data_IF_925202405272
#
_entry.id   IF_925202405272
#
_cell.length_a   1.000
_cell.length_b   1.000
_cell.length_c   1.000
_cell.angle_alpha   90.00
_cell.angle_beta   90.00
_cell.angle_gamma   90.00
#
_symmetry.space_group_name_H-M   'P 1'
#
loop_
_entity.id
_entity.type
_entity.pdbx_description
1 polymer ?
#
# COMPACT_ATOMS: atom_id res chain seq x y z
N UNK A 1 -16.63 29.30 21.52
CA UNK A 1 -14.98 29.06 20.70
C UNK A 1 -14.11 28.15 20.32
N UNK A 2 -14.73 26.96 18.93
CA UNK A 2 -13.76 26.00 19.05
C UNK A 2 -12.22 26.35 19.14
N UNK A 3 -11.67 25.72 20.05
CA UNK A 3 -10.52 25.37 19.66
C UNK A 3 -9.92 24.78 18.48
N UNK A 4 -9.13 25.86 17.38
CA UNK A 4 -8.51 25.27 16.36
C UNK A 4 -7.57 24.13 16.71
N UNK A 5 -7.58 22.93 17.12
CA UNK A 5 -6.30 21.93 17.05
C UNK A 5 -5.42 22.45 15.67
N UNK A 6 -4.00 22.72 15.63
CA UNK A 6 -3.39 22.76 14.26
C UNK A 6 -2.93 21.85 13.93
N UNK A 7 -3.23 21.51 12.63
CA UNK A 7 -3.47 20.30 12.55
C UNK A 7 -1.61 19.72 11.90
N UNK A 8 -1.69 18.46 12.54
CA UNK A 8 0.30 18.61 13.04
C UNK A 8 0.89 17.99 11.49
N UNK A 9 2.42 18.73 11.45
CA UNK A 9 3.00 18.82 10.33
C UNK A 9 2.74 17.52 9.29
N UNK A 10 2.43 16.38 9.82
CA UNK A 10 2.13 14.96 9.17
C UNK A 10 1.05 15.24 8.93
N UNK A 11 -0.28 15.88 9.13
CA UNK A 11 -1.46 15.74 8.50
C UNK A 11 -1.38 17.13 7.04
N UNK A 12 -0.72 18.14 7.34
CA UNK A 12 -0.21 19.12 5.82
C UNK A 12 0.44 18.07 4.72
N UNK A 13 1.35 16.72 5.00
CA UNK A 13 2.32 16.50 4.30
C UNK A 13 1.46 15.65 3.88
N UNK A 14 0.35 15.24 4.50
CA UNK A 14 -0.52 13.93 4.23
C UNK A 14 -1.53 14.64 2.94
N UNK A 15 -1.94 15.97 3.35
CA UNK A 15 -2.90 16.63 2.02
C UNK A 15 -2.11 16.58 0.98
N UNK A 16 -1.28 17.61 1.09
CA UNK A 16 -0.16 17.87 0.06
C UNK A 16 0.14 16.95 -0.70
N UNK A 17 0.39 15.37 -0.45
CA UNK A 17 0.46 14.02 -0.89
C UNK A 17 -0.60 13.93 -1.81
N UNK A 18 -1.62 13.89 -1.15
CA UNK A 18 -3.23 13.73 -1.59
C UNK A 18 -3.22 14.46 -2.50
N UNK A 19 -3.22 15.81 -2.45
CA UNK A 19 -3.71 16.48 -3.87
C UNK A 19 -2.55 16.95 -4.96
N UNK A 20 -1.03 16.32 -4.66
CA UNK A 20 0.07 15.76 -5.87
C UNK A 20 -0.56 14.77 -6.76
N UNK A 21 -1.19 13.29 -5.69
CA UNK A 21 -1.25 12.11 -6.18
C UNK A 21 -3.14 12.15 -7.14
N UNK A 22 -3.72 13.30 -6.59
CA UNK A 22 -4.93 13.49 -7.95
C UNK A 22 -4.39 13.90 -8.89
N UNK A 23 -3.41 15.07 -8.90
CA UNK A 23 -3.17 15.51 -10.09
C UNK A 23 -2.07 14.48 -11.26
N UNK A 24 -2.15 13.27 -10.76
CA UNK A 24 -1.37 12.36 -11.72
C UNK A 24 -3.19 11.27 -11.76
N UNK A 25 -4.09 11.60 -11.58
CA UNK A 25 -4.96 10.35 -11.78
C UNK A 25 -5.23 10.41 -13.50
N UNK A 26 -5.39 8.91 -13.36
CA UNK A 26 -5.53 8.67 -14.91
C UNK A 26 -4.21 8.40 -15.57
N UNK A 27 -3.06 8.76 -15.39
CA UNK A 27 -1.66 8.70 -15.37
C UNK A 27 -1.53 6.94 -15.84
N UNK A 28 -0.46 6.54 -16.25
CA UNK A 28 -0.04 5.14 -15.82
C UNK A 28 1.87 5.95 -14.90
N UNK A 29 1.98 4.88 -14.17
CA UNK A 29 2.95 4.82 -13.24
C UNK A 29 3.97 4.98 -14.17
N UNK A 30 5.15 5.93 -13.73
CA UNK A 30 6.61 6.21 -14.95
C UNK A 30 7.35 5.92 -13.60
N UNK A 31 7.57 5.57 -12.47
CA UNK A 31 8.42 5.51 -11.56
C UNK A 31 8.93 4.23 -11.10
N UNK A 32 8.22 3.00 -11.55
CA UNK A 32 8.02 1.85 -11.41
C UNK A 32 9.82 1.12 -11.56
N UNK A 33 10.17 0.39 -10.31
CA UNK A 33 11.42 -0.09 -10.62
C UNK A 33 11.22 -1.33 -11.11
N UNK A 34 12.65 -2.10 -11.87
CA UNK A 34 12.64 -3.44 -12.54
C UNK A 34 12.33 -3.76 -11.45
N UNK A 35 11.98 -5.23 -11.88
CA UNK A 35 11.53 -6.54 -10.79
C UNK A 35 12.67 -6.85 -9.80
N UNK A 36 14.14 -7.17 -10.53
CA UNK A 36 15.07 -7.34 -8.96
C UNK A 36 15.49 -5.97 -7.99
N UNK A 37 15.37 -4.69 -8.52
CA UNK A 37 15.46 -3.54 -7.56
C UNK A 37 14.08 -3.62 -7.16
N UNK A 38 13.25 -3.55 -7.11
CA UNK A 38 11.85 -3.74 -6.84
C UNK A 38 12.11 -4.75 -5.33
N UNK A 39 12.63 -6.27 -5.94
CA UNK A 39 12.88 -6.97 -4.62
C UNK A 39 13.35 -6.79 -3.37
N UNK A 40 14.59 -5.97 -4.14
CA UNK A 40 16.20 -5.63 -3.22
C UNK A 40 15.07 -4.48 -2.53
N UNK A 41 14.85 -3.14 -2.86
CA UNK A 41 14.28 -2.45 -2.00
C UNK A 41 12.64 -2.95 -1.12
N UNK A 42 11.87 -4.03 -1.20
CA UNK A 42 11.43 -4.58 -0.48
C UNK A 42 12.09 -5.16 0.61
N UNK A 43 12.94 -6.25 0.58
CA UNK A 43 13.89 -6.45 1.26
C UNK A 43 14.37 -5.75 1.93
N UNK A 44 14.83 -4.85 2.17
CA UNK A 44 15.72 -3.85 2.62
C UNK A 44 14.58 -2.59 3.41
N UNK A 45 13.29 -2.61 3.24
CA UNK A 45 12.05 -2.08 4.13
C UNK A 45 11.99 -3.02 4.91
N UNK A 46 11.96 -4.24 4.30
CA UNK A 46 11.15 -5.42 5.59
C UNK A 46 12.27 -5.54 7.21
N UNK A 47 13.34 -5.47 6.11
CA UNK A 47 14.72 -5.85 7.38
C UNK A 47 14.73 -4.35 8.19
N UNK A 48 14.36 -3.71 7.94
CA UNK A 48 14.96 -2.04 8.12
C UNK A 48 13.55 -1.99 9.49
N UNK A 49 12.41 -2.33 9.18
CA UNK A 49 11.43 -1.86 9.72
C UNK A 49 11.46 -2.89 10.98
N UNK A 50 12.11 -4.29 10.69
CA UNK A 50 12.85 -5.09 11.89
C UNK A 50 13.16 -4.92 12.61
N UNK A 51 13.93 -4.28 12.72
CA UNK A 51 15.68 -4.25 12.90
C UNK A 51 15.06 -2.93 13.93
N UNK A 52 13.98 -1.62 13.67
CA UNK A 52 13.92 -0.96 14.49
C UNK A 52 12.95 -1.63 15.47
N UNK A 53 11.81 -1.86 14.98
CA UNK A 53 11.18 -2.92 16.26
C UNK A 53 11.84 -3.62 17.21
N UNK A 54 13.03 -4.52 16.57
CA UNK A 54 13.76 -5.52 17.65
C UNK A 54 14.32 -4.40 18.88
N UNK A 55 14.94 -3.22 18.09
CA UNK A 55 15.73 -2.09 18.87
C UNK A 55 14.95 -1.47 20.07
N UNK A 56 13.90 -1.38 19.49
CA UNK A 56 12.72 -0.88 20.90
C UNK A 56 12.54 -1.66 22.01
N UNK A 57 12.01 -3.00 21.19
CA UNK A 57 12.30 -3.88 22.38
C UNK A 57 13.28 -4.54 23.21
N UNK A 58 14.24 -4.02 22.73
CA UNK A 58 15.75 -4.58 23.53
C UNK A 58 16.00 -3.85 24.20
N UNK A 59 15.35 -2.31 24.12
CA UNK A 59 15.92 -0.82 24.94
C UNK A 59 15.06 -1.47 26.25
N UNK A 60 14.05 -1.94 26.55
CA UNK A 60 13.64 -2.34 27.31
C UNK A 60 12.18 -1.05 27.68
N UNK A 61 12.04 -0.39 27.14
CA UNK A 61 11.35 0.96 27.00
C UNK A 61 9.95 1.14 26.77
N UNK A 62 9.13 1.12 27.78
CA UNK A 62 7.72 1.18 27.80
C UNK A 62 7.12 2.41 26.62
N UNK A 63 7.78 2.81 25.79
CA UNK A 63 8.07 3.59 24.94
C UNK A 63 7.07 2.95 24.26
N UNK A 64 5.56 3.49 23.75
CA UNK A 64 4.89 2.40 22.74
C UNK A 64 5.74 2.54 21.63
N UNK A 65 5.75 1.26 20.72
CA UNK A 65 6.73 1.63 19.58
C UNK A 65 5.54 2.55 18.59
N UNK A 66 6.63 3.41 18.05
CA UNK A 66 6.03 4.51 17.73
C UNK A 66 5.27 3.87 16.07
N UNK A 67 3.72 3.61 16.53
CA UNK A 67 3.25 2.62 15.52
C UNK A 67 3.98 3.75 14.38
N UNK A 68 3.90 2.65 13.08
CA UNK A 68 4.10 3.27 12.23
C UNK A 68 2.87 3.69 11.48
N UNK A 69 2.63 5.26 11.83
CA UNK A 69 0.98 5.70 11.98
C UNK A 69 1.37 6.18 10.37
N UNK A 70 1.17 5.16 9.64
CA UNK A 70 1.10 5.41 8.07
C UNK A 70 -0.72 6.00 8.04
N UNK A 71 -1.10 7.13 8.25
CA UNK A 71 -2.10 7.65 7.61
C UNK A 71 -2.42 7.91 6.11
N UNK A 72 -3.03 6.90 5.60
CA UNK A 72 -3.52 6.66 4.18
C UNK A 72 -4.71 6.84 3.95
N UNK A 73 -5.10 7.67 3.20
CA UNK A 73 -5.99 8.09 2.59
C UNK A 73 -7.37 7.09 1.73
N UNK A 74 -7.79 6.52 2.80
CA UNK A 74 -8.75 5.15 1.94
C UNK A 74 -9.98 5.88 1.65
N UNK A 75 -10.25 6.09 0.08
CA UNK A 75 -11.48 5.95 -0.05
C UNK A 75 -12.86 5.00 0.05
N UNK A 76 -13.68 5.85 0.15
CA UNK A 76 -14.92 4.91 0.44
C UNK A 76 -14.53 3.45 0.06
N UNK A 77 -15.16 2.40 0.50
CA UNK A 77 -14.66 0.96 -0.11
C UNK A 77 -15.85 1.17 -1.32
N UNK A 78 -15.35 0.25 -2.32
CA UNK A 78 -15.69 -0.28 -3.25
C UNK A 78 -16.84 -1.16 -3.37
N UNK A 79 -17.95 -1.32 -3.86
CA UNK A 79 -18.74 -2.02 -3.60
C UNK A 79 -18.13 -3.59 -4.54
N UNK A 80 -17.94 -4.76 -3.47
CA UNK A 80 -17.43 -5.92 -4.41
C UNK A 80 -17.67 -6.34 -5.63
N UNK A 81 -16.88 -6.82 -6.87
CA UNK A 81 -17.13 -7.41 -8.01
C UNK A 81 -17.73 -8.62 -7.96
N UNK A 82 -19.27 -8.66 -8.27
CA UNK A 82 -19.81 -10.01 -8.31
C UNK A 82 -19.57 -10.71 -9.79
N UNK A 83 -19.10 -10.19 -10.84
CA UNK A 83 -19.02 -10.51 -12.25
C UNK A 83 -18.30 -11.74 -12.00
N UNK A 84 -18.56 -12.77 -12.62
CA UNK A 84 -17.70 -14.06 -12.84
C UNK A 84 -16.50 -13.62 -13.36
N UNK A 85 -15.32 -14.59 -12.97
CA UNK A 85 -14.12 -14.40 -13.68
C UNK A 85 -13.89 -14.82 -15.08
N UNK A 86 -14.66 -15.65 -15.49
CA UNK A 86 -14.80 -15.54 -17.07
C UNK A 86 -15.47 -14.58 -18.10
N UNK A 87 -16.29 -13.22 -17.79
CA UNK A 87 -16.26 -12.29 -17.92
C UNK A 87 -15.19 -10.85 -17.85
N UNK A 88 -14.43 -11.35 -16.73
CA UNK A 88 -13.38 -10.42 -17.17
C UNK A 88 -12.41 -10.16 -17.81
N UNK A 89 -12.04 -9.35 -18.08
CA UNK A 89 -10.46 -9.29 -19.49
C UNK A 89 -9.65 -9.09 -18.61
N UNK A 90 -8.27 -9.69 -19.21
CA UNK A 90 -7.08 -9.86 -18.53
C UNK A 90 -6.52 -8.13 -18.91
N UNK A 91 -5.55 -7.82 -17.83
CA UNK A 91 -4.68 -6.52 -17.66
C UNK A 91 -3.61 -6.85 -16.55
N UNK A 92 -2.38 -6.18 -17.76
CA UNK A 92 -1.15 -6.11 -17.08
C UNK A 92 -0.89 -4.72 -16.25
N UNK A 93 0.31 -5.22 -14.78
CA UNK A 93 0.37 -3.90 -14.17
C UNK A 93 1.01 -2.74 -14.80
N UNK A 94 1.23 -2.85 -16.02
CA UNK A 94 2.13 -1.89 -17.01
C UNK A 94 0.53 -1.18 -17.53
N UNK A 95 -0.31 -1.50 -17.61
CA UNK A 95 -1.94 -0.63 -18.06
C UNK A 95 -2.45 0.24 -16.89
N UNK A 96 -1.86 -0.60 -15.77
CA UNK A 96 -2.91 0.32 -14.71
C UNK A 96 -2.43 1.81 -14.65
N UNK A 97 -4.25 2.53 -14.08
CA UNK A 97 -3.99 4.00 -14.22
C UNK A 97 -3.91 4.67 -12.99
N UNK A 98 -3.38 5.51 -11.96
CA UNK A 98 -3.75 6.12 -10.79
C UNK A 98 -4.89 6.75 -10.70
N UNK A 99 -5.55 6.10 -9.37
CA UNK A 99 -6.53 6.02 -9.08
C UNK A 99 -7.83 6.18 -10.17
N UNK A 100 -7.66 5.30 -10.73
CA UNK A 100 -8.92 4.83 -11.96
C UNK A 100 -9.41 3.63 -11.40
N UNK A 101 -10.68 3.25 -11.09
CA UNK A 101 -11.00 1.80 -11.10
C UNK A 101 -11.50 0.90 -12.36
N UNK A 102 -10.72 0.01 -12.30
CA UNK A 102 -10.30 -1.10 -13.55
C UNK A 102 -11.26 -2.30 -13.18
N UNK A 103 -12.85 -1.46 -13.15
CA UNK A 103 -13.91 -2.76 -12.90
C UNK A 103 -13.70 -3.65 -14.69
N UNK A 104 -14.56 -4.99 -14.80
CA UNK A 104 -14.41 -5.96 -15.45
C UNK A 104 -13.21 -5.98 -15.92
N UNK A 105 -11.97 -6.05 -15.00
CA UNK A 105 -10.64 -6.76 -15.93
C UNK A 105 -9.77 -7.77 -14.92
N UNK A 106 -9.49 -8.53 -14.49
CA UNK A 106 -8.51 -8.99 -13.42
C UNK A 106 -7.00 -9.16 -14.09
N UNK A 107 -6.38 -8.87 -13.00
CA UNK A 107 -4.55 -9.04 -13.31
C UNK A 107 -4.58 -10.30 -12.32
N UNK A 108 -3.79 -11.01 -13.14
CA UNK A 108 -2.97 -12.59 -12.64
C UNK A 108 -1.64 -11.98 -11.57
N UNK A 109 -1.50 -12.68 -10.65
CA UNK A 109 0.02 -12.16 -9.59
C UNK A 109 0.42 -13.26 -9.04
N UNK A 110 1.29 -13.38 -8.95
CA UNK A 110 2.54 -14.41 -8.01
C UNK A 110 3.01 -13.21 -7.13
N UNK A 111 2.70 -13.92 -5.78
CA UNK A 111 3.41 -13.29 -4.76
C UNK A 111 4.75 -13.84 -4.72
N UNK A 112 5.36 -12.50 -4.03
CA UNK A 112 7.03 -12.66 -4.50
C UNK A 112 7.09 -12.46 -2.58
N UNK A 113 7.42 -13.43 -1.85
CA UNK A 113 6.54 -13.14 -0.97
C UNK A 113 7.79 -13.31 0.45
N UNK A 114 8.41 -12.63 0.92
CA UNK A 114 9.27 -12.45 1.39
C UNK A 114 9.50 -13.29 3.23
N UNK A 115 10.37 -13.93 3.91
CA UNK A 115 10.15 -14.81 4.90
C UNK A 115 9.95 -13.79 6.30
N UNK A 116 10.06 -12.72 6.37
CA UNK A 116 9.80 -12.16 7.29
C UNK A 116 8.75 -11.09 7.08
N UNK A 117 7.33 -11.44 7.86
CA UNK A 117 6.43 -10.43 8.39
C UNK A 117 6.61 -9.71 9.25
N UNK A 118 6.18 -8.22 8.41
CA UNK A 118 5.94 -6.93 9.81
C UNK A 118 5.36 -7.33 10.56
N UNK A 119 5.54 -7.17 11.98
CA UNK A 119 5.25 -7.40 13.56
C UNK A 119 3.31 -6.28 13.50
N UNK A 120 3.35 -5.26 12.59
CA UNK A 120 2.54 -4.52 12.89
C UNK A 120 1.14 -4.30 11.69
N UNK A 121 0.76 -5.62 11.07
CA UNK A 121 -0.24 -5.80 10.37
C UNK A 121 -1.44 -6.04 10.24
N UNK A 122 -2.05 -6.35 11.09
CA UNK A 122 -3.36 -7.18 11.53
C UNK A 122 -4.03 -6.52 10.91
N UNK A 123 -4.11 -4.94 10.08
CA UNK A 123 -5.13 -4.46 9.59
C UNK A 123 -5.11 -4.49 7.77
N UNK A 124 -3.76 -5.05 7.37
CA UNK A 124 -2.89 -4.34 5.85
C UNK A 124 -2.04 -5.62 6.00
N UNK A 125 -2.19 -5.89 4.54
CA UNK A 125 -1.77 -7.08 3.58
C UNK A 125 -0.23 -6.35 2.92
N UNK A 126 0.24 -6.30 2.78
CA UNK A 126 1.55 -5.84 2.11
C UNK A 126 2.30 -7.07 1.38
N UNK A 127 2.46 -7.11 0.49
CA UNK A 127 3.08 -8.55 -0.46
C UNK A 127 4.14 -7.57 -1.90
N UNK A 128 4.99 -8.15 -2.06
CA UNK A 128 5.52 -7.71 -3.23
C UNK A 128 4.64 -8.95 -4.07
N UNK A 129 4.69 -8.43 -5.50
CA UNK A 129 3.52 -9.02 -6.69
C UNK A 129 4.19 -9.32 -7.64
N UNK A 130 4.63 -10.06 -8.66
CA UNK A 130 4.52 -9.53 -10.01
C UNK A 130 3.58 -10.74 -11.16
N UNK A 131 3.45 -9.25 -12.24
CA UNK A 131 2.19 -9.84 -13.63
C UNK A 131 2.94 -10.96 -14.17
N UNK A 132 1.99 -11.30 -15.31
CA UNK A 132 2.67 -12.16 -16.13
C UNK A 132 3.77 -11.86 -17.30
N UNK A 133 4.40 -10.84 -17.03
CA UNK A 133 4.96 -10.13 -18.05
C UNK A 133 6.06 -9.65 -17.44
N UNK A 134 6.10 -10.39 -16.09
CA UNK A 134 7.11 -10.02 -15.29
C UNK A 134 7.36 -8.57 -14.48
N UNK A 135 6.23 -7.36 -14.50
CA UNK A 135 6.72 -6.56 -13.94
C UNK A 135 5.97 -6.35 -12.10
N UNK A 136 6.92 -5.81 -11.30
CA UNK A 136 6.65 -6.16 -10.20
C UNK A 136 6.08 -5.07 -9.44
N UNK A 137 5.37 -5.10 -8.73
CA UNK A 137 4.48 -4.02 -7.58
C UNK A 137 4.34 -4.59 -6.57
N UNK A 138 4.62 -3.41 -5.30
CA UNK A 138 3.40 -3.98 -4.31
C UNK A 138 2.00 -3.85 -4.37
N UNK A 139 1.89 -4.70 -3.32
CA UNK A 139 -0.04 -4.78 -3.16
C UNK A 139 -0.09 -4.70 -1.72
N UNK A 140 -1.08 -3.62 -1.51
CA UNK A 140 -1.34 -3.47 -0.43
C UNK A 140 -2.86 -3.05 -0.26
N UNK A 141 -3.42 -4.39 0.86
CA UNK A 141 -4.78 -4.69 0.96
C UNK A 141 -5.27 -3.87 2.30
N UNK A 142 -5.96 -3.25 2.31
CA UNK A 142 -6.74 -2.95 3.73
C UNK A 142 -8.13 -3.47 3.94
N UNK A 143 -7.98 -3.79 5.14
CA UNK A 143 -9.27 -4.15 6.22
C UNK A 143 -9.98 -2.81 5.99
N UNK A 144 -10.90 -2.45 5.55
CA UNK A 144 -11.78 -1.30 6.10
C UNK A 144 -13.30 -2.58 6.55
N UNK A 145 -13.99 -2.31 7.88
CA UNK A 145 -15.12 -2.63 8.70
C UNK A 145 -15.87 -1.54 7.55
N UNK A 146 -17.26 -2.36 7.31
CA UNK A 146 -18.27 -1.41 6.85
C UNK A 146 -18.43 -0.71 8.62
N UNK A 147 -19.18 0.45 8.04
CA UNK A 147 -19.19 1.87 9.26
C UNK A 147 -21.09 1.30 9.14
N UNK A 148 -22.02 0.65 9.84
CA UNK A 148 -23.16 0.84 10.39
C UNK A 148 -23.59 1.61 10.46
#
# INVERSE_FOLDING_TARGET
MSTGHALTPQYEKAVKSQADAERRRGQRPNDRKRRDAAIEAYNQNVMNSGMEILSIRMKGSNTPIPSMMRATFIPPAYLPSTAPLASLSPITIRELQLEMPHRGKYVALQGISSPIRPPATDFIVDSLVEDIEGEAALLTLHFQLDQD
#
